data_IF_807128526370
#
_entry.id   IF_807128526370
#
_cell.length_a   1.000
_cell.length_b   1.000
_cell.length_c   1.000
_cell.angle_alpha   90.00
_cell.angle_beta   90.00
_cell.angle_gamma   90.00
#
_symmetry.space_group_name_H-M   'P 1'
#
loop_
_entity.id
_entity.type
_entity.pdbx_description
1 polymer ?
#
# COMPACT_ATOMS: atom_id res chain seq x y z
N UNK A 1 6.84 -35.76 6.00
CA UNK A 1 5.94 -35.14 5.97
C UNK A 1 6.11 -34.30 5.84
N UNK A 2 6.49 -33.65 7.36
CA UNK A 2 7.14 -31.92 7.87
C UNK A 2 8.25 -31.28 6.94
N UNK A 3 8.82 -32.31 6.57
CA UNK A 3 10.60 -31.48 5.74
C UNK A 3 9.64 -31.25 4.15
N UNK A 4 9.01 -31.62 3.53
CA UNK A 4 8.56 -31.28 2.52
C UNK A 4 7.43 -29.66 2.21
N UNK A 5 6.89 -29.91 3.70
CA UNK A 5 5.95 -28.38 3.50
C UNK A 5 6.66 -27.45 3.91
N UNK A 6 7.77 -28.04 4.96
CA UNK A 6 9.05 -26.47 5.13
C UNK A 6 9.49 -25.98 4.06
N UNK A 7 10.15 -26.93 3.06
CA UNK A 7 10.90 -26.59 1.58
C UNK A 7 10.03 -26.14 1.16
N UNK A 8 8.60 -26.35 0.80
CA UNK A 8 7.46 -25.53 0.07
C UNK A 8 6.79 -24.24 0.18
N UNK A 9 7.25 -24.11 1.90
CA UNK A 9 7.04 -22.90 2.71
C UNK A 9 8.12 -22.00 2.54
N UNK A 10 9.35 -22.45 2.22
CA UNK A 10 10.55 -21.73 2.17
C UNK A 10 11.13 -20.95 0.55
N UNK A 11 10.89 -22.32 -0.14
CA UNK A 11 10.92 -21.63 -1.70
C UNK A 11 9.43 -20.19 -2.07
N UNK A 12 8.24 -20.44 -1.13
CA UNK A 12 7.48 -19.67 -1.49
C UNK A 12 8.00 -17.91 -1.16
N UNK A 13 8.74 -17.94 0.39
CA UNK A 13 9.30 -16.50 0.96
C UNK A 13 10.18 -16.13 -0.11
N UNK A 14 11.17 -16.66 -0.93
CA UNK A 14 12.28 -16.56 -2.03
C UNK A 14 11.96 -15.98 -3.28
N UNK A 15 10.78 -16.98 -4.02
CA UNK A 15 10.11 -16.27 -4.87
C UNK A 15 8.99 -14.92 -4.58
N UNK A 16 8.66 -14.75 -2.95
CA UNK A 16 8.01 -13.43 -2.84
C UNK A 16 8.76 -12.50 -2.81
N UNK A 17 10.19 -12.28 -1.99
CA UNK A 17 11.16 -11.75 -2.28
C UNK A 17 11.45 -11.15 -3.75
N UNK A 18 11.49 -12.08 -4.56
CA UNK A 18 12.04 -11.78 -6.04
C UNK A 18 10.96 -11.40 -6.50
N UNK A 19 9.48 -11.62 -6.30
CA UNK A 19 8.18 -11.44 -7.09
C UNK A 19 8.21 -9.52 -6.93
N UNK A 20 9.02 -9.09 -5.61
CA UNK A 20 8.74 -7.74 -5.37
C UNK A 20 9.39 -7.02 -5.01
N UNK A 21 10.71 -7.50 -5.63
CA UNK A 21 11.51 -7.29 -6.55
C UNK A 21 11.38 -6.72 -7.61
N UNK A 22 10.93 -8.01 -8.56
CA UNK A 22 10.46 -7.67 -9.87
C UNK A 22 9.72 -6.42 -10.45
N UNK A 23 8.34 -6.42 -9.23
CA UNK A 23 6.90 -5.90 -9.50
C UNK A 23 7.67 -3.94 -9.44
N UNK A 24 8.70 -3.78 -8.46
CA UNK A 24 9.24 -3.02 -8.27
C UNK A 24 10.44 -2.23 -9.20
N UNK A 25 10.88 -2.89 -10.02
CA UNK A 25 11.60 -3.00 -11.57
C UNK A 25 10.66 -2.33 -12.21
N UNK A 26 9.59 -3.08 -12.26
CA UNK A 26 8.72 -3.23 -13.49
C UNK A 26 8.13 -1.82 -13.65
N UNK A 27 7.82 -1.58 -12.18
CA UNK A 27 7.04 -0.42 -12.04
C UNK A 27 8.41 0.67 -12.39
N UNK A 28 9.04 1.07 -12.03
CA UNK A 28 10.32 1.54 -12.72
C UNK A 28 10.39 2.10 -14.00
N UNK A 29 10.65 0.28 -14.48
CA UNK A 29 10.75 0.35 -16.04
C UNK A 29 9.73 1.16 -16.91
N UNK A 30 8.10 0.89 -16.33
CA UNK A 30 7.12 1.99 -17.15
C UNK A 30 7.40 2.82 -16.64
N UNK A 31 8.25 3.56 -15.68
CA UNK A 31 8.21 5.17 -15.82
C UNK A 31 9.24 5.23 -16.72
N UNK A 32 10.27 4.83 -16.85
CA UNK A 32 11.29 4.86 -17.59
C UNK A 32 10.44 4.81 -19.38
N UNK A 33 9.72 3.94 -19.71
CA UNK A 33 8.85 3.93 -20.90
C UNK A 33 8.18 4.48 -21.06
N UNK A 34 7.33 5.65 -20.03
CA UNK A 34 6.86 6.29 -20.40
C UNK A 34 6.84 7.38 -20.89
N UNK A 35 8.38 7.47 -21.08
CA UNK A 35 9.06 9.06 -21.75
C UNK A 35 8.75 8.97 -23.25
N UNK A 36 8.03 8.20 -23.89
CA UNK A 36 7.53 8.26 -24.99
C UNK A 36 6.28 8.43 -25.25
N UNK A 37 5.34 8.26 -24.15
CA UNK A 37 4.02 7.98 -24.56
C UNK A 37 3.15 9.30 -23.92
N UNK A 38 2.34 9.92 -24.82
CA UNK A 38 1.37 10.73 -23.64
C UNK A 38 0.66 10.17 -22.99
N UNK A 39 0.00 9.32 -23.03
CA UNK A 39 -0.60 8.72 -21.91
C UNK A 39 -0.40 8.62 -20.23
N UNK A 40 1.01 8.58 -20.33
CA UNK A 40 2.20 8.19 -19.21
C UNK A 40 2.71 9.36 -18.52
N UNK A 41 3.03 10.47 -19.47
CA UNK A 41 3.14 11.88 -19.41
C UNK A 41 2.98 12.52 -17.73
N UNK A 42 1.74 12.58 -17.50
CA UNK A 42 0.84 12.80 -16.03
C UNK A 42 1.30 12.52 -15.17
N UNK A 43 1.62 11.24 -15.13
CA UNK A 43 2.17 10.38 -13.77
C UNK A 43 3.71 10.20 -13.93
N UNK A 44 4.72 10.18 -14.42
CA UNK A 44 5.95 10.33 -14.56
C UNK A 44 6.47 11.68 -14.92
N UNK A 45 6.99 12.83 -13.79
CA UNK A 45 7.19 13.82 -14.04
C UNK A 45 9.00 13.90 -13.75
N UNK A 46 9.66 12.94 -15.16
CA UNK A 46 11.01 12.96 -15.60
C UNK A 46 11.61 14.26 -15.71
N UNK A 47 12.04 14.70 -15.03
CA UNK A 47 12.81 15.87 -15.01
C UNK A 47 14.03 15.38 -15.68
N UNK A 48 14.89 15.83 -16.91
CA UNK A 48 15.32 15.37 -18.26
C UNK A 48 16.67 15.24 -17.75
N UNK A 49 16.90 14.81 -16.57
CA UNK A 49 18.78 15.30 -16.18
C UNK A 49 19.15 14.58 -14.89
N UNK A 50 18.00 13.70 -14.86
CA UNK A 50 18.98 12.09 -13.98
C UNK A 50 18.15 11.32 -14.54
N UNK A 51 19.30 10.49 -15.11
CA UNK A 51 18.84 9.16 -15.79
C UNK A 51 19.90 7.89 -14.66
N UNK A 52 20.11 8.35 -13.43
CA UNK A 52 20.79 7.55 -12.70
C UNK A 52 19.63 6.86 -11.86
N UNK A 53 19.59 5.69 -11.78
CA UNK A 53 18.83 4.92 -11.03
C UNK A 53 19.37 5.43 -9.20
N UNK A 54 17.96 5.67 -8.71
CA UNK A 54 18.36 6.43 -7.35
C UNK A 54 19.29 5.87 -6.49
N UNK A 55 20.29 6.04 -5.78
CA UNK A 55 21.12 5.43 -4.56
C UNK A 55 19.95 4.32 -4.26
N UNK A 56 19.45 5.26 -3.39
CA UNK A 56 17.57 5.02 -2.68
C UNK A 56 17.19 3.77 -3.15
N UNK A 57 16.40 3.70 -4.52
CA UNK A 57 16.34 2.41 -5.21
C UNK A 57 16.83 1.13 -5.59
N UNK A 58 18.32 0.96 -5.02
CA UNK A 58 19.55 0.21 -4.80
C UNK A 58 18.96 -0.23 -3.79
N UNK A 59 19.72 0.79 -3.23
CA UNK A 59 19.34 0.65 -1.12
C UNK A 59 18.25 -0.47 -0.75
N UNK A 60 17.17 -0.38 -1.43
CA UNK A 60 15.60 -0.18 -0.87
C UNK A 60 16.06 -2.17 -1.41
N UNK A 61 16.11 -2.20 -3.15
CA UNK A 61 16.51 -3.31 -3.49
C UNK A 61 17.51 -4.84 -2.25
N UNK A 62 18.42 -3.87 -2.31
CA UNK A 62 19.26 -4.02 -1.35
C UNK A 62 18.74 -4.95 -0.29
N UNK A 63 17.79 -4.17 0.40
CA UNK A 63 17.24 -4.10 1.61
C UNK A 63 15.98 -5.37 1.76
N UNK A 64 15.67 -5.56 0.70
CA UNK A 64 14.52 -7.13 0.65
C UNK A 64 15.10 -7.46 0.49
N UNK A 65 16.50 -7.65 -0.62
CA UNK A 65 17.32 -8.97 -0.82
C UNK A 65 17.79 -9.58 0.19
N UNK A 66 18.54 -8.42 1.42
CA UNK A 66 19.15 -9.02 2.48
C UNK A 66 17.79 -9.52 3.66
N UNK A 67 16.90 -9.04 3.34
CA UNK A 67 15.38 -9.60 4.44
C UNK A 67 14.72 -10.87 3.95
N UNK A 68 14.88 -10.99 2.70
CA UNK A 68 14.74 -12.54 2.17
C UNK A 68 15.72 -13.68 2.71
N UNK A 69 17.06 -12.69 2.28
CA UNK A 69 18.51 -14.00 2.55
C UNK A 69 18.49 -13.85 4.37
N UNK A 70 18.42 -12.96 5.23
CA UNK A 70 18.32 -12.93 6.60
C UNK A 70 16.89 -14.13 6.83
N UNK A 71 15.60 -14.18 6.47
CA UNK A 71 14.98 -15.28 6.42
C UNK A 71 15.30 -16.41 5.85
N UNK A 72 16.14 -16.67 5.06
CA UNK A 72 16.81 -17.58 4.76
C UNK A 72 17.68 -18.54 5.77
N UNK A 73 19.08 -17.74 6.84
CA UNK A 73 19.51 -17.82 7.57
C UNK A 73 18.62 -18.07 8.74
N UNK A 74 17.59 -17.64 9.56
CA UNK A 74 17.29 -17.62 10.11
C UNK A 74 16.57 -18.88 10.70
N UNK A 75 16.19 -19.50 9.19
CA UNK A 75 15.08 -20.84 9.09
C UNK A 75 16.25 -22.06 9.07
N UNK A 76 17.50 -21.70 8.28
CA UNK A 76 18.14 -22.61 7.96
C UNK A 76 19.16 -23.20 9.71
N UNK A 77 19.39 -22.18 10.24
CA UNK A 77 20.10 -22.04 11.66
C UNK A 77 18.96 -22.98 12.36
N UNK A 78 17.85 -22.36 12.58
CA UNK A 78 16.92 -23.13 13.15
C UNK A 78 16.31 -24.62 13.01
N UNK A 79 16.74 -25.15 11.68
CA UNK A 79 16.48 -26.61 10.90
C UNK A 79 17.76 -27.19 12.14
N UNK A 80 19.20 -26.81 12.04
CA UNK A 80 20.07 -27.40 12.58
C UNK A 80 19.90 -27.31 14.03
N UNK A 81 18.81 -26.86 14.88
CA UNK A 81 19.01 -26.27 16.18
C UNK A 81 19.83 -25.66 17.10
N UNK A 82 20.39 -24.76 16.40
CA UNK A 82 21.40 -23.98 16.72
C UNK A 82 20.37 -22.46 17.74
N UNK A 83 20.63 -21.93 18.65
CA UNK A 83 20.38 -20.63 18.67
C UNK A 83 20.49 -19.74 17.57
N UNK A 84 19.44 -18.53 18.05
CA UNK A 84 19.89 -17.49 17.10
C UNK A 84 20.90 -16.77 17.84
N UNK A 85 22.02 -16.76 16.60
CA UNK A 85 22.67 -15.36 17.23
C UNK A 85 22.09 -14.11 16.92
N UNK A 86 22.53 -13.27 18.34
CA UNK A 86 21.68 -12.14 18.85
C UNK A 86 22.40 -10.99 17.45
N UNK A 87 23.40 -11.14 16.57
CA UNK A 87 23.64 -10.89 15.39
C UNK A 87 22.81 -10.63 14.30
N UNK A 88 22.13 -11.64 14.02
CA UNK A 88 20.68 -12.12 13.50
C UNK A 88 19.59 -10.91 13.92
N UNK A 89 19.21 -10.85 15.38
CA UNK A 89 18.32 -9.80 15.78
C UNK A 89 18.47 -8.52 15.46
N UNK A 90 19.87 -8.05 15.86
CA UNK A 90 20.56 -6.78 15.70
C UNK A 90 19.99 -6.40 14.07
N UNK A 91 20.63 -7.55 13.47
CA UNK A 91 20.52 -6.88 11.53
C UNK A 91 19.01 -7.06 11.14
N UNK A 92 18.29 -7.68 11.48
CA UNK A 92 16.78 -8.13 11.38
C UNK A 92 15.67 -6.66 12.09
N UNK A 93 15.96 -6.13 13.24
CA UNK A 93 15.81 -4.57 13.82
C UNK A 93 16.40 -3.80 12.98
N UNK A 94 17.30 -3.85 12.81
CA UNK A 94 18.19 -2.56 11.82
C UNK A 94 17.60 -2.11 9.94
N UNK A 95 17.67 -3.69 9.83
CA UNK A 95 16.80 -3.61 7.96
C UNK A 95 15.33 -3.37 8.20
N UNK A 96 14.41 -3.69 9.18
CA UNK A 96 12.86 -3.35 9.23
C UNK A 96 12.91 -1.65 9.50
N UNK A 97 13.71 -1.43 10.79
CA UNK A 97 13.47 0.05 11.28
C UNK A 97 14.08 1.09 10.03
N UNK A 98 15.42 0.81 9.51
CA UNK A 98 15.87 1.12 8.33
C UNK A 98 15.19 1.60 7.39
N UNK A 99 14.23 0.33 6.53
CA UNK A 99 13.47 0.24 5.42
C UNK A 99 12.40 1.12 4.97
N UNK A 100 12.18 1.32 6.67
CA UNK A 100 10.57 1.96 6.68
C UNK A 100 10.98 3.28 6.77
N UNK A 101 11.84 4.18 6.96
CA UNK A 101 12.43 5.54 6.64
C UNK A 101 12.76 6.18 5.75
N UNK A 102 13.47 4.85 4.56
CA UNK A 102 13.69 5.41 2.96
C UNK A 102 13.08 5.78 2.38
N UNK A 103 11.59 5.48 2.24
CA UNK A 103 10.18 5.90 1.83
C UNK A 103 10.04 7.91 1.93
N UNK A 104 10.88 8.00 2.93
CA UNK A 104 10.78 9.86 2.88
C UNK A 104 11.71 10.56 2.03
N UNK A 105 12.40 10.11 1.60
CA UNK A 105 13.63 10.56 0.97
C UNK A 105 13.69 10.61 -0.10
N UNK A 106 12.19 9.76 -0.96
CA UNK A 106 11.63 9.65 -2.67
C UNK A 106 11.31 10.25 -3.47
N UNK A 107 11.74 10.45 -4.24
CA UNK A 107 11.28 11.60 -5.36
C UNK A 107 9.68 12.31 -5.33
N UNK A 108 9.34 13.31 -5.35
CA UNK A 108 7.86 13.74 -5.21
C UNK A 108 7.33 13.32 -6.06
N UNK A 109 7.51 12.53 -7.37
CA UNK A 109 6.74 11.87 -8.36
C UNK A 109 5.48 11.04 -7.65
N UNK A 110 4.56 10.75 -7.85
CA UNK A 110 3.70 9.77 -7.69
C UNK A 110 3.91 8.34 -7.88
N UNK A 111 4.43 7.97 -9.07
CA UNK A 111 4.60 6.37 -9.05
C UNK A 111 6.48 5.96 -8.43
N UNK A 112 7.44 6.99 -8.35
CA UNK A 112 8.21 6.31 -7.62
C UNK A 112 8.26 6.52 -6.52
N UNK A 113 7.34 7.75 -5.80
CA UNK A 113 6.93 7.83 -4.43
C UNK A 113 6.39 6.41 -3.31
N UNK A 114 5.43 5.95 -4.69
CA UNK A 114 4.04 4.82 -4.18
C UNK A 114 5.24 3.92 -4.40
N UNK A 115 6.10 3.40 -5.03
CA UNK A 115 7.12 2.05 -5.96
C UNK A 115 7.87 2.12 -4.51
N UNK A 116 8.96 3.29 -4.05
CA UNK A 116 9.84 3.37 -2.59
C UNK A 116 9.09 2.89 -1.56
N UNK A 117 7.72 3.54 -1.33
CA UNK A 117 6.59 3.30 -0.18
C UNK A 117 6.50 1.77 -0.04
N UNK A 118 6.15 1.18 -1.34
CA UNK A 118 5.83 -0.33 -1.33
C UNK A 118 7.17 -1.29 -1.02
N UNK A 119 8.53 -0.62 -1.69
CA UNK A 119 9.40 -1.46 -1.35
C UNK A 119 10.34 -1.27 0.00
N UNK A 120 10.24 -0.36 0.62
CA UNK A 120 10.78 0.24 1.73
C UNK A 120 9.57 -0.40 3.11
N UNK A 121 8.56 -0.52 2.70
CA UNK A 121 7.61 -1.74 3.68
C UNK A 121 7.79 -2.77 3.76
N UNK A 122 8.02 -3.61 2.46
CA UNK A 122 8.47 -5.10 2.03
C UNK A 122 9.56 -6.04 2.96
N UNK A 123 10.61 -5.15 3.20
CA UNK A 123 11.53 -5.94 4.41
C UNK A 123 11.23 -5.97 5.93
N UNK A 124 10.44 -5.09 6.49
CA UNK A 124 9.38 -5.06 7.64
C UNK A 124 8.67 -6.28 7.57
N UNK A 125 7.77 -6.35 6.34
CA UNK A 125 6.41 -7.35 6.07
C UNK A 125 7.10 -8.66 5.85
N UNK A 126 8.16 -8.90 5.01
CA UNK A 126 8.43 -9.98 4.78
C UNK A 126 9.65 -11.05 6.26
N UNK A 127 9.80 -10.41 7.22
CA UNK A 127 10.55 -10.89 8.24
C UNK A 127 9.65 -10.98 8.96
N UNK A 128 8.30 -10.40 9.39
CA UNK A 128 7.36 -10.98 9.90
C UNK A 128 6.74 -12.00 9.67
N UNK A 129 6.76 -12.26 8.41
CA UNK A 129 5.75 -13.50 7.27
C UNK A 129 5.90 -14.82 7.35
N UNK A 130 5.43 -15.67 7.14
CA UNK A 130 5.15 -17.27 7.51
C UNK A 130 5.38 -17.48 5.87
N UNK A 131 4.76 -17.42 4.84
CA UNK A 131 4.82 -18.04 3.41
C UNK A 131 3.70 -17.16 2.71
N UNK A 132 2.63 -17.71 3.01
CA UNK A 132 1.98 -16.67 1.42
C UNK A 132 1.24 -15.65 1.52
N UNK A 133 1.42 -15.26 3.27
CA UNK A 133 1.06 -13.62 3.16
C UNK A 133 2.29 -12.55 2.71
N UNK A 134 3.31 -12.85 2.35
CA UNK A 134 4.48 -12.45 1.71
C UNK A 134 3.94 -12.13 -0.16
N UNK A 135 3.48 -13.15 -0.56
CA UNK A 135 2.58 -13.95 -2.01
C UNK A 135 1.83 -12.44 -2.12
N UNK A 136 0.69 -12.54 -0.98
CA UNK A 136 -0.54 -11.53 -0.68
C UNK A 136 0.34 -10.83 -1.09
N UNK A 137 1.07 -9.83 -0.25
CA UNK A 137 2.01 -8.34 -0.44
C UNK A 137 1.85 -8.24 -1.52
N UNK A 138 2.83 -8.92 -2.51
CA UNK A 138 2.92 -8.72 -4.09
C UNK A 138 2.00 -8.47 -4.92
N UNK A 139 0.86 -9.38 -4.67
CA UNK A 139 -0.09 -9.56 -5.18
C UNK A 139 -1.36 -7.70 -5.27
N UNK A 140 -1.01 -7.64 -4.04
CA UNK A 140 -1.86 -6.40 -3.30
C UNK A 140 -0.74 -5.53 -3.89
N UNK A 141 0.86 -5.42 -4.13
CA UNK A 141 1.29 -3.96 -4.81
C UNK A 141 0.66 -4.17 -6.00
N UNK A 142 0.62 -5.14 -7.25
CA UNK A 142 0.23 -5.28 -8.66
C UNK A 142 -1.17 -4.58 -8.86
N UNK A 143 -2.39 -5.07 -7.56
CA UNK A 143 -3.45 -4.68 -7.36
C UNK A 143 -3.65 -3.32 -7.62
N UNK A 144 -2.59 -2.64 -6.50
CA UNK A 144 -2.71 -1.06 -6.18
C UNK A 144 -1.81 -0.34 -7.61
N UNK A 145 -0.90 -0.59 -7.98
CA UNK A 145 0.16 -0.24 -9.02
C UNK A 145 -1.56 -0.43 -10.15
N UNK A 146 -1.90 -1.32 -10.69
CA UNK A 146 -2.88 -1.16 -11.64
C UNK A 146 -3.66 -0.30 -11.59
N UNK A 147 -4.85 -0.26 -10.31
CA UNK A 147 -5.42 0.77 -10.03
C UNK A 147 -5.37 2.66 -10.58
N UNK A 148 -3.90 2.89 -10.04
CA UNK A 148 -3.26 3.77 -10.62
C UNK A 148 -3.60 4.14 -12.28
N UNK A 149 -2.38 3.17 -12.35
CA UNK A 149 -2.91 3.05 -14.12
C UNK A 149 -3.82 3.31 -14.87
N UNK A 150 -4.85 2.46 -14.19
CA UNK A 150 -6.73 2.76 -14.65
C UNK A 150 -7.15 3.87 -14.50
N UNK A 151 -6.93 4.75 -13.12
CA UNK A 151 -7.70 6.09 -13.23
C UNK A 151 -6.60 6.87 -13.94
N UNK A 152 -5.39 6.60 -14.28
CA UNK A 152 -4.40 7.73 -14.88
C UNK A 152 -5.32 7.73 -16.62
N UNK A 153 -4.99 6.45 -16.96
CA UNK A 153 -5.83 6.23 -18.45
C UNK A 153 -7.17 6.78 -18.39
N UNK A 154 -8.15 6.48 -17.37
CA UNK A 154 -9.52 6.65 -17.90
C UNK A 154 -9.22 8.66 -17.38
N UNK A 155 -9.34 9.25 -16.95
CA UNK A 155 -8.35 10.80 -17.00
C UNK A 155 -8.12 10.96 -17.95
N UNK A 156 -7.12 10.41 -18.74
CA UNK A 156 -6.81 11.01 -19.70
C UNK A 156 -7.51 10.68 -21.34
N UNK A 157 -8.80 9.88 -21.12
CA UNK A 157 -9.42 9.90 -22.56
C UNK A 157 -10.49 10.88 -22.45
N UNK A 158 -10.90 10.89 -20.51
CA UNK A 158 -11.95 11.88 -20.57
C UNK A 158 -11.62 13.16 -21.07
N UNK A 159 -10.60 13.73 -20.98
CA UNK A 159 -9.81 14.86 -21.12
C UNK A 159 -9.57 15.17 -22.94
N UNK A 160 -9.47 14.17 -23.50
CA UNK A 160 -9.28 13.97 -24.25
C UNK A 160 -10.89 13.77 -25.53
N UNK A 161 -11.64 13.45 -25.19
CA UNK A 161 -13.27 13.63 -25.04
C UNK A 161 -13.64 14.76 -25.07
N UNK A 162 -13.30 15.73 -23.74
CA UNK A 162 -13.91 17.04 -24.02
C UNK A 162 -13.15 17.96 -24.80
N UNK A 163 -11.76 17.81 -24.74
CA UNK A 163 -11.29 18.36 -25.62
C UNK A 163 -11.33 18.71 -27.25
N UNK A 164 -12.10 17.96 -27.60
CA UNK A 164 -12.73 17.41 -28.99
C UNK A 164 -14.30 17.90 -29.01
N UNK A 165 -14.71 18.16 -28.23
CA UNK A 165 -15.85 19.65 -27.99
C UNK A 165 -15.51 20.74 -28.17
N UNK A 166 -14.93 21.22 -27.13
CA UNK A 166 -14.37 23.02 -27.23
C UNK A 166 -13.43 23.30 -28.11
N UNK A 167 -13.29 23.01 -29.27
CA UNK A 167 -12.55 23.62 -30.09
C UNK A 167 -13.71 24.45 -31.09
N UNK A 168 -15.13 24.35 -30.96
CA UNK A 168 -16.27 25.05 -31.52
C UNK A 168 -16.51 26.16 -30.92
N UNK A 169 -16.23 26.81 -29.47
CA UNK A 169 -16.70 27.68 -28.22
C UNK A 169 -15.27 28.17 -27.66
N UNK A 170 -14.41 28.88 -28.82
CA UNK A 170 -12.84 29.63 -28.85
C UNK A 170 -13.73 31.34 -28.15
N UNK A 171 -12.84 31.54 -27.19
CA UNK A 171 -13.01 33.07 -26.20
C UNK A 171 -14.09 33.62 -25.75
N UNK A 172 -14.29 32.80 -24.67
CA UNK A 172 -14.72 33.94 -23.55
C UNK A 172 -14.56 33.05 -22.14
N UNK A 173 -13.48 33.08 -21.10
CA UNK A 173 -13.61 33.67 -20.15
C UNK A 173 -11.97 32.93 -19.34
N UNK A 174 -11.23 33.89 -20.18
CA UNK A 174 -9.75 34.49 -19.00
C UNK A 174 -10.76 35.47 -17.82
N UNK A 175 -9.81 34.54 -16.55
CA UNK A 175 -10.05 35.17 -15.10
C UNK A 175 -11.62 34.48 -14.04
N UNK A 176 -11.30 33.84 -13.16
CA UNK A 176 -12.08 33.03 -12.48
C UNK A 176 -11.63 31.67 -12.56
N UNK A 177 -11.19 30.83 -12.14
CA UNK A 177 -11.49 29.55 -11.94
C UNK A 177 -10.14 29.20 -10.79
N UNK A 178 -10.48 29.28 -9.49
CA UNK A 178 -9.44 28.49 -8.85
C UNK A 178 -10.47 27.93 -7.97
N UNK A 179 -11.18 27.00 -8.31
CA UNK A 179 -12.99 26.17 -8.39
C UNK A 179 -11.74 24.46 -8.36
N UNK A 180 -11.58 24.30 -6.62
CA UNK A 180 -11.99 23.18 -6.41
C UNK A 180 -12.53 22.02 -7.17
N UNK A 181 -12.99 21.42 -7.99
CA UNK A 181 -13.25 20.78 -8.96
C UNK A 181 -14.18 19.92 -8.01
N UNK A 182 -16.02 20.30 -7.62
CA UNK A 182 -16.70 19.71 -7.08
C UNK A 182 -16.81 18.64 -7.11
N UNK A 183 -17.56 17.56 -5.94
CA UNK A 183 -17.28 16.34 -6.53
C UNK A 183 -18.51 15.61 -6.66
N UNK A 184 -18.15 15.30 -8.23
CA UNK A 184 -19.12 14.66 -8.60
C UNK A 184 -19.78 13.22 -8.40
N UNK A 185 -20.82 12.33 -8.28
CA UNK A 185 -20.93 11.36 -7.91
C UNK A 185 -20.04 10.13 -8.97
N UNK A 186 -19.79 10.62 -10.14
CA UNK A 186 -18.72 9.78 -10.94
C UNK A 186 -17.79 9.15 -10.08
N UNK A 187 -17.08 10.07 -9.43
CA UNK A 187 -15.78 9.96 -8.72
C UNK A 187 -16.30 9.25 -7.40
N UNK A 188 -16.94 8.57 -6.90
CA UNK A 188 -17.62 8.06 -5.69
C UNK A 188 -16.61 6.68 -5.82
N UNK A 189 -16.76 5.85 -6.95
CA UNK A 189 -15.99 5.06 -7.52
C UNK A 189 -14.54 5.20 -7.02
N UNK A 190 -14.10 5.91 -6.58
CA UNK A 190 -12.51 6.01 -5.80
C UNK A 190 -12.44 5.74 -4.79
N UNK A 191 -13.37 6.49 -3.72
CA UNK A 191 -13.78 5.49 -2.40
C UNK A 191 -14.53 4.15 -2.53
N UNK A 192 -15.39 3.82 -3.07
CA UNK A 192 -15.31 2.45 -3.01
C UNK A 192 -14.29 1.32 -3.41
N UNK A 193 -13.66 1.81 -4.20
CA UNK A 193 -12.65 1.16 -4.82
C UNK A 193 -11.78 0.76 -3.67
N UNK A 194 -11.52 1.93 -3.15
CA UNK A 194 -10.75 2.04 -1.87
C UNK A 194 -11.38 0.91 -0.68
N UNK A 195 -12.27 0.88 -0.25
CA UNK A 195 -12.77 0.42 0.61
C UNK A 195 -13.29 -1.43 0.00
N UNK A 196 -13.18 -1.66 -0.78
CA UNK A 196 -12.95 -3.05 -1.12
C UNK A 196 -10.93 -3.42 -1.09
N UNK A 197 -10.50 -2.54 -1.81
CA UNK A 197 -9.29 -2.61 -1.55
C UNK A 197 -8.68 -2.87 0.23
N UNK A 198 -8.91 -1.78 0.67
CA UNK A 198 -8.90 -1.91 2.22
C UNK A 198 -9.80 -3.35 3.32
N UNK A 199 -10.40 -3.61 2.59
CA UNK A 199 -11.39 -5.07 3.09
C UNK A 199 -10.28 -5.91 2.70
N UNK A 200 -9.75 -5.87 1.27
CA UNK A 200 -9.14 -7.07 1.21
C UNK A 200 -7.95 -7.31 1.77
N UNK A 201 -7.23 -6.31 1.85
CA UNK A 201 -6.14 -6.12 3.14
C UNK A 201 -6.26 -6.53 4.35
N UNK A 202 -7.35 -6.32 4.96
CA UNK A 202 -8.05 -6.92 6.20
C UNK A 202 -8.08 -8.44 5.99
N UNK A 203 -8.86 -8.78 5.12
CA UNK A 203 -9.11 -10.37 5.29
C UNK A 203 -8.08 -11.12 5.04
N UNK A 204 -7.45 -10.68 3.61
CA UNK A 204 -6.29 -11.19 2.88
C UNK A 204 -5.10 -11.44 3.68
N UNK A 205 -4.96 -10.59 4.78
CA UNK A 205 -3.96 -11.15 5.73
C UNK A 205 -4.38 -12.62 6.35
N UNK A 206 -5.13 -13.07 6.12
CA UNK A 206 -5.67 -14.50 6.83
C UNK A 206 -5.75 -14.67 8.63
N UNK A 207 -5.01 -13.46 9.31
CA UNK A 207 -5.09 -13.60 10.92
C UNK A 207 -5.50 -12.62 11.71
N UNK A 208 -6.52 -11.94 11.36
CA UNK A 208 -7.33 -11.45 11.85
C UNK A 208 -8.18 -11.84 13.10
N UNK A 209 -9.09 -12.89 12.30
CA UNK A 209 -9.96 -13.65 12.73
C UNK A 209 -9.29 -14.13 13.97
N UNK A 210 -8.54 -14.61 13.80
CA UNK A 210 -7.80 -15.12 15.18
C UNK A 210 -6.37 -15.36 15.63
N UNK A 211 -6.28 -14.30 16.02
CA UNK A 211 -5.20 -13.45 16.79
C UNK A 211 -4.26 -14.35 17.81
N UNK A 212 -5.12 -15.58 18.34
CA UNK A 212 -4.55 -17.04 18.41
C UNK A 212 -3.59 -17.69 17.68
N UNK A 213 -3.71 -17.42 16.70
CA UNK A 213 -3.02 -18.69 15.39
C UNK A 213 -2.04 -17.90 14.64
N UNK A 214 -1.95 -16.65 15.04
CA UNK A 214 -0.41 -16.01 14.73
C UNK A 214 0.62 -17.02 15.23
N UNK A 215 1.26 -17.03 13.96
CA UNK A 215 2.15 -18.17 14.01
C UNK A 215 3.57 -17.48 14.92
N UNK A 216 3.36 -17.68 16.02
CA UNK A 216 4.97 -16.89 17.03
C UNK A 216 6.66 -17.27 16.29
N UNK A 217 6.84 -17.82 15.40
CA UNK A 217 7.83 -18.58 15.10
C UNK A 217 8.39 -17.28 13.96
N UNK A 218 7.39 -16.57 13.38
CA UNK A 218 7.90 -15.12 12.65
C UNK A 218 8.66 -13.93 13.61
N UNK A 219 7.75 -13.65 14.87
CA UNK A 219 8.43 -12.81 16.12
C UNK A 219 9.35 -13.17 16.22
N UNK A 220 9.66 -14.55 16.57
CA UNK A 220 10.95 -15.11 17.41
C UNK A 220 12.17 -14.89 16.55
N UNK A 221 12.34 -14.33 15.39
CA UNK A 221 13.19 -13.51 14.31
C UNK A 221 13.70 -12.35 15.18
N UNK A 222 13.01 -11.74 15.70
CA UNK A 222 13.04 -10.27 16.53
C UNK A 222 13.45 -10.13 17.68
N UNK A 223 13.10 -11.41 18.32
CA UNK A 223 13.51 -11.70 20.34
C UNK A 223 13.40 -12.71 20.16
N UNK A 224 14.60 -12.95 21.41
CA UNK A 224 14.01 -14.40 21.66
C UNK A 224 13.43 -15.02 22.78
N UNK A 225 13.61 -13.71 24.16
CA UNK A 225 12.96 -13.25 25.22
C UNK A 225 11.41 -13.34 25.35
N UNK A 226 10.15 -14.21 25.42
CA UNK A 226 8.94 -14.13 25.73
C UNK A 226 8.88 -12.92 26.53
N UNK A 227 8.14 -11.92 25.72
CA UNK A 227 7.69 -10.67 26.26
C UNK A 227 6.13 -10.19 25.73
N UNK A 228 5.37 -10.63 25.56
CA UNK A 228 4.10 -10.85 25.52
C UNK A 228 3.35 -10.00 24.54
N UNK A 229 3.57 -8.16 25.38
CA UNK A 229 3.52 -6.94 24.72
C UNK A 229 3.90 -6.69 23.28
N UNK A 230 5.42 -6.92 23.13
CA UNK A 230 6.27 -6.50 22.94
C UNK A 230 6.23 -7.28 21.25
N UNK A 231 5.65 -8.70 21.97
CA UNK A 231 5.34 -9.79 20.62
C UNK A 231 4.16 -9.44 20.11
N UNK A 232 2.85 -9.42 20.63
CA UNK A 232 1.65 -8.44 20.23
C UNK A 232 1.82 -7.06 19.53
N UNK A 233 2.70 -6.74 19.90
CA UNK A 233 2.83 -5.16 19.17
C UNK A 233 3.76 -5.42 17.67
N UNK A 234 4.55 -6.53 17.11
CA UNK A 234 5.08 -6.83 16.17
C UNK A 234 3.65 -7.36 15.35
N UNK A 235 3.10 -8.20 15.66
CA UNK A 235 1.93 -8.53 15.16
C UNK A 235 1.25 -7.96 14.70
N UNK A 236 0.68 -6.77 15.79
CA UNK A 236 -0.68 -5.68 15.29
C UNK A 236 0.26 -4.74 14.17
N UNK A 237 1.89 -4.61 14.15
CA UNK A 237 2.52 -3.47 13.23
C UNK A 237 2.64 -4.38 12.40
N UNK A 238 2.70 -6.14 12.18
CA UNK A 238 2.53 -6.66 10.74
C UNK A 238 1.41 -6.43 9.86
N UNK A 239 0.18 -6.31 11.03
CA UNK A 239 -1.31 -6.19 10.30
C UNK A 239 -1.35 -4.73 9.56
N UNK A 240 -0.44 -3.51 10.44
CA UNK A 240 -0.78 -2.44 9.98
C UNK A 240 -0.09 -1.76 8.51
N UNK A 241 1.34 -2.89 7.94
CA UNK A 241 1.59 -2.65 6.97
C UNK A 241 0.85 -2.67 5.48
N UNK A 242 -0.04 -3.50 5.30
CA UNK A 242 -0.95 -3.57 3.89
C UNK A 242 -1.87 -2.40 4.14
N UNK A 243 -2.51 -2.08 5.10
CA UNK A 243 -3.16 -0.66 5.32
C UNK A 243 -2.44 0.38 5.03
N UNK A 244 -1.51 0.56 5.41
CA UNK A 244 -0.42 1.80 5.00
C UNK A 244 -0.01 1.87 3.64
N UNK A 245 0.01 0.60 2.63
CA UNK A 245 0.14 0.99 1.34
C UNK A 245 -1.08 1.31 0.29
N UNK A 246 -2.35 0.95 1.00
CA UNK A 246 -3.71 0.84 0.00
C UNK A 246 -4.10 2.86 0.15
N UNK A 247 -3.90 3.14 1.78
CA UNK A 247 -4.07 4.01 2.15
C UNK A 247 -3.38 5.34 1.14
N UNK A 248 -1.77 4.81 1.20
CA UNK A 248 -1.02 5.92 1.02
C UNK A 248 -1.11 5.96 -0.95
N UNK A 249 -1.87 5.09 -1.81
CA UNK A 249 -2.06 4.34 -2.76
C UNK A 249 -3.23 5.52 -3.05
N UNK A 250 -3.81 5.24 -2.33
CA UNK A 250 -5.65 6.29 -2.20
C UNK A 250 -5.10 7.98 -1.99
N UNK A 251 -4.65 8.18 -1.28
CA UNK A 251 -4.18 9.86 -1.25
C UNK A 251 -3.91 9.74 -2.27
N UNK A 252 -2.40 9.14 -3.16
CA UNK A 252 -1.95 9.63 -4.17
C UNK A 252 -2.77 9.96 -5.73
N UNK A 253 -4.09 8.97 -5.69
CA UNK A 253 -4.64 8.97 -6.78
C UNK A 253 -5.71 9.74 -6.44
N UNK A 254 -6.21 10.15 -5.31
CA UNK A 254 -7.18 11.50 -4.88
C UNK A 254 -6.80 12.89 -5.45
N UNK A 255 -4.53 13.03 -4.94
CA UNK A 255 -4.48 13.91 -5.57
C UNK A 255 -4.02 13.70 -6.54
N UNK A 256 -3.75 12.98 -7.60
CA UNK A 256 -3.65 12.86 -8.86
C UNK A 256 -4.73 12.88 -10.05
N UNK A 257 -6.19 13.17 -9.39
CA UNK A 257 -7.80 13.63 -10.14
C UNK A 257 -7.87 14.55 -9.17
N UNK A 258 -7.14 15.70 -8.64
CA UNK A 258 -7.04 17.02 -8.05
C UNK A 258 -8.23 16.92 -7.20
N UNK A 259 -9.03 15.75 -6.30
CA UNK A 259 -10.07 16.06 -5.35
C UNK A 259 -9.97 16.57 -4.61
N UNK A 260 -11.20 17.58 -4.04
CA UNK A 260 -11.05 18.03 -2.90
C UNK A 260 -10.89 16.67 -1.50
N UNK A 261 -9.13 16.87 -0.54
CA UNK A 261 -9.47 15.77 0.22
C UNK A 261 -10.22 15.93 0.82
N UNK A 262 -11.16 16.83 1.33
CA UNK A 262 -11.95 16.61 2.45
C UNK A 262 -12.97 15.58 2.17
N UNK A 263 -13.72 15.93 0.96
CA UNK A 263 -14.91 15.06 0.55
C UNK A 263 -14.68 13.82 0.02
N UNK A 264 -13.59 13.50 -0.09
CA UNK A 264 -13.24 11.69 -0.27
C UNK A 264 -13.03 11.15 0.83
N UNK A 265 -11.90 11.97 1.90
CA UNK A 265 -12.17 11.47 3.06
C UNK A 265 -13.89 10.91 3.99
N UNK A 266 -14.76 12.06 3.55
CA UNK A 266 -16.23 12.07 4.11
C UNK A 266 -16.61 11.20 3.61
N UNK A 267 -16.60 10.96 1.98
CA UNK A 267 -17.21 9.72 1.54
C UNK A 267 -16.79 8.39 1.74
N UNK A 268 -15.46 7.84 1.60
CA UNK A 268 -14.95 6.91 1.99
C UNK A 268 -15.62 6.38 3.86
N UNK A 269 -15.75 7.89 4.73
CA UNK A 269 -16.71 7.15 6.01
C UNK A 269 -18.17 7.08 6.17
N UNK A 270 -18.67 7.83 5.38
CA UNK A 270 -20.00 7.69 5.20
C UNK A 270 -20.39 6.22 4.54
N UNK A 271 -19.00 5.82 3.63
CA UNK A 271 -19.09 4.37 2.76
C UNK A 271 -19.29 3.49 3.63
N UNK A 272 -18.06 3.43 4.47
CA UNK A 272 -17.60 2.95 6.04
C UNK A 272 -19.04 2.98 6.70
N UNK A 273 -19.77 3.51 7.14
CA UNK A 273 -20.75 3.39 7.81
C UNK A 273 -22.00 3.07 7.64
N UNK A 274 -21.99 2.84 6.49
CA UNK A 274 -23.47 1.94 5.56
C UNK A 274 -23.37 1.01 5.69
N UNK A 275 -21.52 0.56 5.62
CA UNK A 275 -21.20 -0.77 5.42
C UNK A 275 -21.58 -1.22 7.19
N UNK A 276 -21.34 -0.74 7.99
CA UNK A 276 -21.25 -0.88 9.58
C UNK A 276 -22.74 -0.93 10.17
N UNK A 277 -23.81 -0.36 9.32
CA UNK A 277 -25.18 -0.13 9.44
C UNK A 277 -25.52 -1.41 8.92
N UNK A 278 -25.07 -2.06 8.07
CA UNK A 278 -25.35 -3.60 6.87
C UNK A 278 -25.30 -4.67 8.38
N UNK A 279 -24.30 -4.25 9.03
CA UNK A 279 -23.52 -5.66 9.77
C UNK A 279 -24.31 -5.82 11.14
N UNK A 280 -25.01 -3.94 11.84
CA UNK A 280 -25.79 -4.00 12.74
C UNK A 280 -27.34 -4.88 12.41
N UNK A 281 -27.74 -4.41 11.33
CA UNK A 281 -29.17 -5.21 11.15
C UNK A 281 -28.87 -6.72 10.84
N UNK A 282 -27.61 -7.38 10.35
CA UNK A 282 -27.62 -9.07 10.08
C UNK A 282 -27.44 -9.59 12.08
N UNK A 283 -26.82 -8.33 12.94
CA UNK A 283 -26.90 -9.19 14.25
C UNK A 283 -27.82 -9.90 14.23
N UNK A 284 -27.75 -11.14 14.57
CA UNK A 284 -28.81 -12.31 15.51
C UNK A 284 -28.90 -12.51 16.47
N UNK A 285 -29.87 -11.93 16.93
CA UNK A 285 -30.65 -12.67 18.20
C UNK A 285 -31.15 -13.92 18.81
N UNK A 286 -31.36 -15.07 17.32
CA UNK A 286 -31.52 -16.29 17.57
C UNK A 286 -30.86 -17.02 16.77
N UNK A 287 -30.62 -18.38 17.22
CA UNK A 287 -29.62 -19.61 16.81
C UNK A 287 -28.44 -19.94 18.21
N UNK A 288 -27.87 -20.21 17.02
CA UNK A 288 -26.80 -21.01 18.39
C UNK A 288 -25.68 -19.94 19.08
N UNK A 289 -24.86 -19.98 19.77
CA UNK A 289 -24.58 -19.06 20.74
C UNK A 289 -22.92 -19.09 20.07
N UNK A 290 -22.57 -19.48 18.83
CA UNK A 290 -21.57 -19.67 18.07
C UNK A 290 -21.97 -18.42 17.31
N UNK A 291 -23.41 -18.61 16.66
CA UNK A 291 -23.83 -17.82 15.22
C UNK A 291 -24.21 -16.70 15.73
N UNK A 292 -24.64 -16.56 17.27
CA UNK A 292 -24.85 -15.34 17.80
C UNK A 292 -23.07 -14.47 18.03
N UNK A 293 -22.16 -14.94 18.56
CA UNK A 293 -20.97 -14.43 18.94
C UNK A 293 -20.34 -13.93 17.46
N UNK A 294 -20.36 -14.60 16.50
CA UNK A 294 -19.58 -14.11 14.75
C UNK A 294 -20.32 -12.92 14.34
N UNK A 295 -21.93 -13.11 14.33
CA UNK A 295 -22.61 -11.96 14.34
C UNK A 295 -22.29 -10.80 14.84
N UNK A 296 -21.76 -10.76 15.99
CA UNK A 296 -21.39 -9.97 16.98
C UNK A 296 -20.24 -9.86 16.39
N UNK A 297 -19.32 -10.53 16.25
CA UNK A 297 -17.92 -9.87 16.16
C UNK A 297 -17.83 -9.60 15.04
N UNK A 298 -18.50 -9.67 13.56
CA UNK A 298 -18.38 -9.22 12.44
C UNK A 298 -18.74 -7.81 12.59
N UNK A 299 -19.80 -7.58 13.36
CA UNK A 299 -20.25 -6.31 13.29
C UNK A 299 -19.30 -4.65 14.26
N UNK A 300 -18.72 -5.71 15.28
CA UNK A 300 -17.45 -5.12 15.86
C UNK A 300 -16.40 -4.85 15.35
N UNK A 301 -15.65 -5.55 14.45
CA UNK A 301 -14.75 -5.56 13.78
C UNK A 301 -14.78 -4.73 12.82
N UNK A 302 -16.27 -4.49 11.99
CA UNK A 302 -16.67 -3.23 10.89
C UNK A 302 -16.45 -2.40 11.14
N UNK A 303 -16.71 -2.10 12.74
CA UNK A 303 -17.40 -1.10 12.96
C UNK A 303 -15.84 -0.13 13.78
N UNK A 304 -14.81 -1.25 14.38
CA UNK A 304 -13.21 -1.01 14.74
C UNK A 304 -12.78 -0.56 13.60
N UNK A 305 -13.16 -0.98 12.40
CA UNK A 305 -12.09 -0.76 11.19
C UNK A 305 -12.64 0.89 10.60
N UNK A 306 -14.01 1.08 10.93
CA UNK A 306 -14.20 2.24 10.61
C UNK A 306 -13.03 3.47 11.52
N UNK A 307 -13.13 3.29 12.58
CA UNK A 307 -12.38 4.03 13.57
C UNK A 307 -10.70 3.85 13.35
N UNK A 308 -10.75 2.80 12.97
CA UNK A 308 -8.93 2.49 12.58
C UNK A 308 -8.71 3.00 10.89
N UNK A 309 -9.32 3.80 10.19
CA UNK A 309 -9.48 3.76 8.73
C UNK A 309 -9.03 6.03 8.81
N UNK A 310 -9.61 6.31 9.76
CA UNK A 310 -9.42 7.53 10.07
C UNK A 310 -8.07 7.76 11.01
N UNK A 311 -7.85 7.05 11.96
CA UNK A 311 -6.62 6.83 12.31
C UNK A 311 -5.35 7.08 10.92
N UNK A 312 -5.38 6.07 10.14
CA UNK A 312 -5.24 5.85 8.95
C UNK A 312 -4.86 7.17 8.24
N UNK A 313 -5.64 7.72 8.14
CA UNK A 313 -5.64 8.58 7.43
C UNK A 313 -5.20 10.22 7.86
N UNK A 314 -5.06 10.44 9.14
CA UNK A 314 -3.88 11.24 9.76
C UNK A 314 -2.52 10.55 9.66
N UNK A 315 -2.13 9.27 9.53
CA UNK A 315 -0.64 9.02 9.52
C UNK A 315 -0.21 8.70 7.66
N UNK A 316 -1.27 9.00 7.03
CA UNK A 316 -1.11 9.27 5.58
C UNK A 316 -0.50 10.47 4.96
N UNK A 317 -1.14 11.33 5.90
CA UNK A 317 -0.61 13.02 5.46
C UNK A 317 0.92 12.95 5.64
N UNK A 318 1.43 12.65 6.93
CA UNK A 318 2.87 12.79 6.99
C UNK A 318 3.72 12.08 5.67
N UNK A 319 3.11 10.74 5.16
CA UNK A 319 3.86 10.21 3.87
C UNK A 319 3.30 10.80 2.63
N UNK A 320 2.55 11.46 2.62
CA UNK A 320 2.19 11.64 0.96
C UNK A 320 1.71 13.03 0.69
N UNK A 321 2.40 14.48 2.25
CA UNK A 321 2.93 15.85 2.34
C UNK A 321 3.13 15.67 1.11
N UNK A 322 4.39 15.22 0.66
CA UNK A 322 5.41 16.27 -0.57
C UNK A 322 5.21 15.62 -1.57
N UNK A 323 4.17 14.66 -1.84
CA UNK A 323 3.73 14.43 -3.62
C UNK A 323 3.38 15.47 -4.30
N UNK A 324 4.09 16.06 -5.09
CA UNK A 324 3.64 16.75 -6.20
C UNK A 324 2.74 16.26 -7.34
N UNK A 325 1.90 16.91 -7.33
CA UNK A 325 0.96 16.37 -9.16
C UNK A 325 1.26 18.11 -9.78
N UNK A 326 1.98 17.32 -11.02
CA UNK A 326 2.13 18.98 -12.28
C UNK A 326 0.49 19.07 -12.56
N UNK A 327 -0.55 20.00 -11.91
CA UNK A 327 -0.89 21.46 -12.50
C UNK A 327 -0.29 21.63 -13.48
N UNK A 328 -0.51 21.85 -15.10
CA UNK A 328 -0.04 22.18 -16.24
C UNK A 328 0.06 23.25 -16.26
N UNK A 329 0.06 24.53 -15.64
CA UNK A 329 0.58 25.62 -15.74
C UNK A 329 2.06 26.35 -15.92
N UNK A 330 3.23 25.34 -15.68
CA UNK A 330 4.13 25.41 -16.20
C UNK A 330 4.95 25.20 -17.22
N UNK A 331 4.05 25.20 -18.53
CA UNK A 331 4.35 25.02 -19.68
C UNK A 331 4.41 26.00 -20.65
N UNK A 332 3.39 27.21 -20.08
CA UNK A 332 2.63 28.38 -20.76
C UNK A 332 3.40 29.78 -20.50
N UNK A 333 4.49 29.78 -19.23
CA UNK A 333 5.12 30.70 -18.57
C UNK A 333 6.31 30.99 -19.34
N UNK A 334 6.82 30.20 -20.42
CA UNK A 334 8.43 30.08 -21.39
C UNK A 334 7.88 30.81 -22.47
N UNK A 335 7.04 30.91 -23.37
CA UNK A 335 6.78 31.36 -24.42
C UNK A 335 6.34 33.01 -23.92
N UNK A 336 7.21 34.26 -23.47
CA UNK A 336 6.86 35.22 -23.26
C UNK A 336 8.22 35.99 -23.59
#
# INVERSE_FOLDING_TARGET
MKGIFENSCFSLRIASGVMIMLIGAAARWLNKSAEGNKYWSSICSCNMNKLNIPFLFLVQVLLVGLSSAMVWLSTSHRMQKQELHPIHQFLNWCTAGFSMILPLFSENDVLPRLTSVFLGFAPSFLLLSIGYEAVFYGALGLVLMAWILFENTHLYVNKMGKSSVADNSAKKHTILENDDRYLELSDARIPLIFLVLFNVAFFGTGNFASIASFEISSVYRFITIFSPFLMTALLIFKLFIPFMLVICTFSAVAKLIQLPRSGCYFLVILFSDVMALHFFFLVKNKGSWMEIGNSISHFGIVSAQVVFVLLLFALTDIYTKDIQVRSNRSSARKLV
#
